data_IF_228997876083
#
_entry.id   IF_228997876083
#
_cell.length_a   1.000
_cell.length_b   1.000
_cell.length_c   1.000
_cell.angle_alpha   90.00
_cell.angle_beta   90.00
_cell.angle_gamma   90.00
#
_symmetry.space_group_name_H-M   'P 1'
#
loop_
_entity.id
_entity.type
_entity.pdbx_description
1 polymer ?
#
# COMPACT_ATOMS: atom_id res chain seq x y z
N UNK A 1 19.86 -44.67 58.28
CA UNK A 1 21.19 -44.33 58.63
C UNK A 1 22.53 -44.65 57.15
N UNK A 2 22.74 -44.08 56.63
CA UNK A 2 23.41 -43.97 55.61
C UNK A 2 24.61 -45.15 55.11
N UNK A 3 24.37 -46.10 54.68
CA UNK A 3 25.20 -46.77 53.83
C UNK A 3 26.27 -45.84 53.00
N UNK A 4 27.70 -45.60 53.81
CA UNK A 4 28.75 -45.15 53.10
C UNK A 4 29.38 -46.26 52.21
N UNK A 5 28.81 -46.16 50.71
CA UNK A 5 29.67 -46.49 49.93
C UNK A 5 31.12 -46.23 49.59
N UNK A 6 32.16 -46.77 50.37
CA UNK A 6 33.72 -46.28 50.49
C UNK A 6 34.39 -47.02 49.06
N UNK A 7 34.19 -46.12 47.81
CA UNK A 7 34.75 -46.20 46.56
C UNK A 7 36.54 -46.46 46.88
N UNK A 8 37.23 -47.10 46.97
CA UNK A 8 38.67 -47.49 46.62
C UNK A 8 39.56 -47.27 47.96
N UNK A 9 39.20 -47.76 49.25
CA UNK A 9 40.25 -47.64 50.18
C UNK A 9 41.14 -48.38 50.39
N UNK A 10 41.46 -49.46 49.88
CA UNK A 10 42.23 -50.57 49.82
C UNK A 10 43.59 -50.42 49.16
N UNK A 11 43.17 -49.74 48.02
CA UNK A 11 43.86 -50.08 46.98
C UNK A 11 44.50 -48.85 46.47
N UNK A 12 44.76 -47.77 47.08
CA UNK A 12 44.82 -46.51 46.69
C UNK A 12 44.91 -45.44 45.26
N UNK A 13 43.94 -46.53 44.77
CA UNK A 13 43.37 -46.00 43.56
C UNK A 13 41.88 -45.31 43.74
N UNK A 14 42.04 -43.66 43.63
CA UNK A 14 40.62 -42.89 43.79
C UNK A 14 39.91 -42.89 42.27
N UNK A 15 39.12 -44.48 42.34
CA UNK A 15 37.93 -44.65 40.87
C UNK A 15 36.67 -43.78 41.34
N UNK A 16 36.88 -42.56 41.69
CA UNK A 16 35.83 -41.37 41.42
C UNK A 16 36.86 -40.63 40.11
N UNK A 17 38.22 -40.05 40.57
CA UNK A 17 38.84 -39.35 39.47
C UNK A 17 39.29 -39.90 38.18
N UNK A 18 39.32 -41.60 38.08
CA UNK A 18 39.76 -42.40 37.03
C UNK A 18 38.55 -42.30 36.56
N UNK A 19 36.87 -42.85 36.94
CA UNK A 19 35.76 -42.14 36.07
C UNK A 19 35.57 -41.37 35.51
N UNK A 20 36.45 -40.07 36.22
CA UNK A 20 35.50 -38.54 35.66
C UNK A 20 36.97 -38.20 34.97
N UNK A 21 38.24 -38.94 34.58
CA UNK A 21 39.03 -39.15 33.46
C UNK A 21 38.58 -39.75 32.81
N UNK A 22 38.60 -40.68 32.23
CA UNK A 22 37.62 -41.93 31.24
C UNK A 22 36.02 -41.14 30.88
N UNK A 23 35.65 -39.97 31.28
CA UNK A 23 34.13 -39.47 30.86
C UNK A 23 34.83 -37.79 30.12
N UNK A 24 36.04 -37.48 30.86
CA UNK A 24 36.46 -36.53 30.22
C UNK A 24 37.06 -36.80 28.57
N UNK A 25 37.68 -38.07 28.69
CA UNK A 25 38.16 -38.80 27.25
C UNK A 25 36.96 -38.92 26.48
N UNK A 26 36.12 -39.40 26.86
CA UNK A 26 34.87 -39.93 26.03
C UNK A 26 34.09 -38.30 25.47
N UNK A 27 34.41 -37.71 26.62
CA UNK A 27 33.81 -36.23 25.80
C UNK A 27 34.40 -35.39 25.08
N UNK A 28 36.08 -35.98 24.95
CA UNK A 28 36.96 -35.06 24.32
C UNK A 28 36.45 -35.12 22.56
N UNK A 29 35.48 -36.38 22.11
CA UNK A 29 35.13 -36.24 20.87
C UNK A 29 33.64 -35.11 20.42
N UNK A 30 32.54 -35.20 21.34
CA UNK A 30 32.09 -34.15 21.90
C UNK A 30 32.43 -32.85 21.49
N UNK A 31 33.19 -32.75 22.46
CA UNK A 31 33.92 -30.63 22.36
C UNK A 31 34.88 -30.60 21.04
N UNK A 32 35.11 -31.91 20.49
CA UNK A 32 35.81 -31.61 19.01
C UNK A 32 34.89 -31.04 17.78
N UNK A 33 33.78 -31.39 18.21
CA UNK A 33 32.68 -31.60 17.12
C UNK A 33 31.94 -30.21 17.51
N UNK A 34 31.75 -29.77 18.94
CA UNK A 34 30.96 -28.73 19.40
C UNK A 34 32.20 -27.22 18.76
N UNK A 35 33.19 -27.66 19.03
CA UNK A 35 34.06 -26.64 18.35
C UNK A 35 34.25 -26.44 16.66
N UNK A 36 33.82 -27.58 16.44
CA UNK A 36 33.33 -27.52 14.66
C UNK A 36 32.15 -26.85 14.43
N UNK A 37 31.65 -27.00 14.98
CA UNK A 37 30.16 -26.63 14.96
C UNK A 37 30.11 -24.78 15.25
N UNK A 38 30.93 -24.36 16.40
CA UNK A 38 30.75 -22.90 16.16
C UNK A 38 31.56 -22.59 15.49
N UNK A 39 33.03 -22.89 15.04
CA UNK A 39 33.54 -22.34 13.96
C UNK A 39 32.64 -22.33 11.92
N UNK A 40 31.90 -23.64 12.41
CA UNK A 40 31.16 -22.82 11.07
C UNK A 40 29.85 -22.52 11.25
N UNK A 41 29.70 -22.00 12.55
CA UNK A 41 28.36 -20.78 12.87
C UNK A 41 28.84 -19.32 12.84
N UNK A 42 30.47 -19.38 12.82
CA UNK A 42 30.76 -18.18 12.80
C UNK A 42 31.51 -18.06 11.75
N UNK A 43 31.86 -18.82 10.71
CA UNK A 43 31.71 -18.85 9.32
C UNK A 43 31.01 -18.37 8.59
N UNK A 44 29.41 -18.97 8.64
CA UNK A 44 28.10 -18.71 8.50
C UNK A 44 27.90 -17.57 8.68
N UNK A 45 28.17 -16.79 9.62
CA UNK A 45 27.99 -15.52 10.46
C UNK A 45 28.27 -14.61 9.48
N UNK A 46 30.07 -14.61 9.07
CA UNK A 46 31.15 -14.21 8.55
C UNK A 46 30.16 -13.70 7.02
N UNK A 47 29.96 -14.94 6.29
CA UNK A 47 29.41 -14.59 4.89
C UNK A 47 28.05 -14.23 4.92
N UNK A 48 26.94 -14.29 5.84
CA UNK A 48 25.88 -14.05 5.70
C UNK A 48 26.25 -12.16 6.11
N UNK A 49 26.82 -11.77 6.50
CA UNK A 49 27.07 -10.55 7.16
C UNK A 49 27.97 -9.64 5.75
N UNK A 50 28.81 -10.11 4.90
CA UNK A 50 29.39 -9.95 3.95
C UNK A 50 28.08 -10.13 2.85
N UNK A 51 27.51 -11.23 2.52
CA UNK A 51 25.81 -10.95 1.59
C UNK A 51 25.25 -9.76 1.85
N UNK A 52 24.70 -9.33 3.18
CA UNK A 52 24.11 -8.62 3.28
C UNK A 52 24.73 -7.30 3.03
N UNK A 53 25.94 -6.92 3.35
CA UNK A 53 26.94 -5.85 2.77
C UNK A 53 27.08 -5.89 1.32
N UNK A 54 27.27 -6.77 0.53
CA UNK A 54 26.94 -7.10 -0.99
C UNK A 54 25.88 -6.33 -1.03
N UNK A 55 24.70 -6.98 -1.07
CA UNK A 55 23.26 -6.72 -1.34
C UNK A 55 22.77 -4.89 -0.95
N UNK A 56 23.09 -4.41 -0.15
CA UNK A 56 23.15 -3.69 0.47
C UNK A 56 24.32 -2.67 -0.61
N UNK A 57 25.20 -2.82 -1.60
CA UNK A 57 26.22 -2.17 -2.30
C UNK A 57 25.84 -2.09 -3.82
N UNK A 58 25.17 -3.26 -4.26
CA UNK A 58 24.43 -3.95 -5.41
C UNK A 58 23.05 -2.82 -5.53
N UNK A 59 22.08 -2.58 -4.24
CA UNK A 59 20.96 -1.60 -4.74
C UNK A 59 21.30 -0.41 -4.71
N UNK A 60 22.34 0.21 -3.56
CA UNK A 60 22.67 1.51 -3.95
C UNK A 60 23.55 2.13 -5.55
N UNK A 61 24.22 0.80 -5.98
CA UNK A 61 24.60 0.92 -7.22
C UNK A 61 23.72 1.27 -8.64
N UNK A 62 22.63 0.29 -8.06
CA UNK A 62 21.44 0.22 -8.87
C UNK A 62 20.58 1.67 -9.08
N UNK A 63 20.57 2.16 -7.71
CA UNK A 63 20.14 3.61 -8.10
C UNK A 63 20.65 4.66 -8.63
N UNK A 64 22.15 4.25 -8.31
CA UNK A 64 22.87 5.45 -8.77
C UNK A 64 23.25 4.77 -10.07
N UNK A 65 22.81 4.30 -11.01
CA UNK A 65 22.72 3.26 -12.62
C UNK A 65 20.97 4.12 -13.52
N UNK A 66 20.41 4.08 -12.33
CA UNK A 66 19.20 5.17 -12.98
C UNK A 66 19.84 6.25 -13.18
N UNK A 67 19.86 6.81 -14.26
CA UNK A 67 20.14 7.92 -15.32
C UNK A 67 18.97 8.97 -15.13
N UNK A 68 17.77 8.74 -14.85
CA UNK A 68 17.05 9.80 -14.45
C UNK A 68 16.88 10.44 -13.02
N UNK A 69 18.28 9.77 -12.00
CA UNK A 69 17.79 10.43 -10.74
C UNK A 69 19.76 11.26 -11.48
N UNK A 70 20.90 10.56 -12.07
CA UNK A 70 21.31 11.19 -12.23
C UNK A 70 21.69 12.94 -13.12
N UNK A 71 20.57 12.90 -13.57
CA UNK A 71 20.14 13.97 -14.77
C UNK A 71 19.00 14.98 -14.32
N UNK A 72 18.26 14.79 -12.66
CA UNK A 72 17.05 15.34 -12.11
C UNK A 72 16.83 16.69 -11.62
N UNK A 73 16.24 17.17 -12.55
CA UNK A 73 15.82 18.85 -12.45
C UNK A 73 15.20 19.22 -10.95
N UNK A 74 15.39 20.33 -10.55
CA UNK A 74 15.00 20.73 -9.15
C UNK A 74 13.84 22.03 -9.87
N UNK A 75 12.49 21.81 -10.23
CA UNK A 75 11.58 22.77 -9.65
C UNK A 75 11.23 23.21 -8.89
N UNK A 76 11.24 24.78 -9.20
CA UNK A 76 10.69 25.83 -7.66
C UNK A 76 9.46 26.91 -7.96
N UNK A 77 8.63 27.05 -7.95
CA UNK A 77 7.72 27.46 -7.81
C UNK A 77 7.91 28.91 -7.02
N UNK A 78 7.44 30.17 -7.49
CA UNK A 78 7.65 31.36 -6.65
C UNK A 78 6.10 31.42 -5.58
N UNK A 79 5.35 30.66 -5.91
CA UNK A 79 4.20 30.94 -4.95
C UNK A 79 3.65 29.52 -4.98
N UNK A 80 4.09 29.03 -4.26
CA UNK A 80 3.45 27.09 -4.19
C UNK A 80 2.06 27.20 -3.60
N UNK A 81 1.47 28.32 -3.07
CA UNK A 81 0.24 27.38 -2.58
C UNK A 81 -0.97 28.12 -3.42
N UNK A 82 -0.45 28.71 -4.96
CA UNK A 82 -1.02 29.08 -6.30
C UNK A 82 -1.04 27.95 -6.88
N UNK A 83 0.60 27.36 -7.27
CA UNK A 83 1.05 26.44 -8.31
C UNK A 83 2.08 25.71 -7.61
N UNK A 84 1.90 24.55 -7.89
CA UNK A 84 3.57 23.32 -7.59
C UNK A 84 4.23 23.02 -8.88
N UNK A 85 4.86 22.50 -8.48
CA UNK A 85 5.82 22.02 -10.19
C UNK A 85 6.67 20.84 -9.86
N UNK A 86 6.56 20.10 -10.19
CA UNK A 86 7.65 18.77 -10.24
C UNK A 86 7.93 18.81 -11.77
N UNK A 87 9.73 18.59 -11.74
CA UNK A 87 10.40 18.50 -12.57
C UNK A 87 10.92 17.05 -13.12
N UNK A 88 10.39 16.01 -14.24
CA UNK A 88 10.57 15.07 -14.59
C UNK A 88 12.14 15.01 -15.30
N UNK A 89 12.72 13.68 -15.46
CA UNK A 89 13.87 13.19 -15.91
C UNK A 89 14.67 13.83 -16.91
N UNK A 90 13.53 14.54 -17.89
CA UNK A 90 14.01 14.85 -18.97
C UNK A 90 13.18 16.51 -19.30
N UNK A 91 12.82 17.24 -18.60
CA UNK A 91 12.90 18.30 -18.39
C UNK A 91 13.49 19.21 -18.70
N UNK A 92 13.83 20.27 -19.67
CA UNK A 92 14.42 21.29 -19.66
C UNK A 92 14.95 22.45 -19.00
N UNK A 93 15.81 22.97 -18.84
CA UNK A 93 16.28 23.84 -17.98
C UNK A 93 16.21 25.69 -18.76
N UNK A 94 15.11 25.91 -17.73
CA UNK A 94 14.55 26.98 -18.07
C UNK A 94 13.44 28.01 -17.56
N UNK A 95 13.57 29.72 -17.24
CA UNK A 95 12.29 29.60 -16.37
C UNK A 95 10.97 29.87 -17.28
N UNK A 96 10.18 29.90 -16.26
CA UNK A 96 8.40 29.66 -17.20
C UNK A 96 7.70 30.38 -16.03
N UNK A 97 7.14 31.46 -16.93
CA UNK A 97 5.82 32.28 -16.79
C UNK A 97 4.90 31.83 -16.59
N UNK A 98 4.12 31.52 -15.27
CA UNK A 98 2.75 30.89 -15.59
C UNK A 98 1.27 31.43 -14.77
N UNK A 99 0.77 31.82 -15.73
CA UNK A 99 -0.33 32.74 -14.96
C UNK A 99 -1.98 32.05 -14.95
N UNK A 100 -2.75 31.42 -13.56
CA UNK A 100 -3.70 30.91 -13.66
C UNK A 100 -5.07 31.40 -13.61
N UNK A 101 -5.48 31.86 -14.77
CA UNK A 101 -6.72 32.02 -15.28
C UNK A 101 -8.10 32.01 -14.85
N UNK A 102 -8.04 30.67 -14.82
CA UNK A 102 -9.49 29.86 -14.45
C UNK A 102 -9.26 27.98 -13.66
N UNK A 103 -10.00 28.12 -12.99
CA UNK A 103 -9.65 26.72 -12.03
C UNK A 103 -10.13 26.08 -13.10
N UNK A 104 -10.31 24.44 -13.56
CA UNK A 104 -10.72 23.26 -13.77
C UNK A 104 -11.85 22.95 -12.58
N UNK A 105 -13.40 22.95 -12.75
CA UNK A 105 -13.90 22.72 -12.00
C UNK A 105 -14.91 21.13 -12.76
N UNK A 106 -15.28 20.09 -11.74
CA UNK A 106 -15.71 18.78 -12.61
C UNK A 106 -17.45 19.41 -12.90
N UNK A 107 -18.36 18.94 -13.80
CA UNK A 107 -19.21 19.04 -13.89
C UNK A 107 -20.23 18.56 -12.72
N UNK A 108 -21.65 19.73 -12.36
CA UNK A 108 -22.75 18.85 -11.42
C UNK A 108 -23.67 18.93 -11.67
N UNK A 109 -24.43 17.94 -11.64
CA UNK A 109 -25.93 18.58 -12.20
C UNK A 109 -26.51 18.04 -10.48
N UNK A 110 -27.74 18.43 -10.05
CA UNK A 110 -28.45 18.29 -9.26
C UNK A 110 -29.96 18.37 -9.56
N UNK A 111 -30.79 17.39 -9.78
CA UNK A 111 -31.93 17.05 -9.73
C UNK A 111 -33.48 17.93 -8.94
N UNK A 112 -34.15 18.17 -9.46
CA UNK A 112 -35.05 19.57 -9.04
C UNK A 112 -35.55 17.91 -7.50
N UNK A 113 -35.45 17.29 -7.12
CA UNK A 113 -35.55 16.46 -6.19
C UNK A 113 -36.85 15.49 -6.03
N UNK A 114 -36.97 14.62 -5.36
CA UNK A 114 -37.59 14.05 -4.73
C UNK A 114 -38.32 13.64 -2.98
N UNK A 115 -39.55 13.54 -2.50
CA UNK A 115 -40.21 13.38 -1.49
C UNK A 115 -39.10 11.94 -0.37
N UNK A 116 -38.84 10.95 -1.15
CA UNK A 116 -37.97 10.10 -0.64
C UNK A 116 -37.02 9.31 -1.33
N UNK A 117 -35.87 8.73 -0.31
CA UNK A 117 -35.04 7.76 -1.49
C UNK A 117 -35.51 6.69 -2.03
N UNK A 118 -36.62 6.22 -1.81
CA UNK A 118 -37.42 5.05 -2.20
C UNK A 118 -38.47 5.13 -3.36
N UNK A 119 -38.46 6.92 -3.32
CA UNK A 119 -39.83 7.68 -4.59
C UNK A 119 -38.99 6.52 -6.06
N UNK A 120 -40.07 6.17 -6.26
CA UNK A 120 -40.09 5.63 -7.68
C UNK A 120 -39.78 6.89 -8.70
N UNK A 121 -38.88 6.54 -9.57
CA UNK A 121 -38.41 7.34 -11.23
C UNK A 121 -38.89 7.40 -12.11
N UNK A 122 -40.18 6.06 -12.43
CA UNK A 122 -40.87 5.70 -13.23
C UNK A 122 -39.69 4.58 -14.42
N UNK A 123 -40.59 4.40 -15.33
CA UNK A 123 -40.23 3.95 -16.58
C UNK A 123 -39.75 4.54 -17.31
N UNK A 124 -38.29 4.15 -18.07
CA UNK A 124 -37.76 4.88 -19.11
C UNK A 124 -36.10 4.79 -19.19
N UNK A 125 -35.62 5.14 -20.16
CA UNK A 125 -34.52 5.25 -20.62
C UNK A 125 -33.29 6.97 -20.22
N UNK A 126 -32.54 6.83 -19.40
CA UNK A 126 -31.74 7.78 -19.05
C UNK A 126 -30.54 7.97 -19.20
N UNK A 127 -30.07 9.00 -20.35
CA UNK A 127 -29.14 8.89 -21.13
C UNK A 127 -28.44 9.84 -20.69
N UNK A 128 -26.95 9.64 -20.49
CA UNK A 128 -25.55 10.54 -19.63
C UNK A 128 -24.83 10.28 -20.66
N UNK A 129 -24.97 11.87 -21.30
CA UNK A 129 -23.59 12.16 -21.84
C UNK A 129 -22.19 12.52 -20.95
N UNK A 130 -21.16 11.82 -21.00
CA UNK A 130 -19.92 12.54 -20.41
C UNK A 130 -18.64 11.92 -21.18
N UNK A 131 -17.18 12.57 -21.17
CA UNK A 131 -16.58 12.74 -22.08
C UNK A 131 -16.43 12.03 -23.77
N UNK A 132 -17.55 12.29 -24.20
CA UNK A 132 -17.75 12.02 -25.63
C UNK A 132 -18.63 10.41 -25.87
N UNK A 133 -18.97 10.00 -24.35
CA UNK A 133 -19.69 8.80 -24.72
C UNK A 133 -20.65 8.89 -23.70
N UNK A 134 -21.75 7.83 -24.03
CA UNK A 134 -23.08 7.94 -23.47
C UNK A 134 -23.32 6.71 -22.24
N UNK A 135 -23.74 6.80 -21.28
CA UNK A 135 -24.11 6.04 -20.47
C UNK A 135 -25.75 5.66 -20.73
N UNK A 136 -26.26 4.98 -21.10
CA UNK A 136 -27.60 4.44 -21.13
C UNK A 136 -28.15 3.32 -20.11
N UNK A 137 -29.14 3.80 -18.93
CA UNK A 137 -29.64 3.24 -17.88
C UNK A 137 -31.06 3.13 -18.09
N UNK A 138 -31.60 1.65 -18.29
CA UNK A 138 -33.07 1.04 -18.10
C UNK A 138 -33.64 1.58 -17.20
N UNK A 139 -34.62 1.89 -16.81
CA UNK A 139 -35.64 2.06 -15.73
C UNK A 139 -36.55 1.34 -15.96
N UNK A 140 -37.01 0.80 -14.65
CA UNK A 140 -39.25 0.58 -14.94
C UNK A 140 -40.04 1.14 -13.60
N UNK A 141 -40.97 0.75 -13.87
CA UNK A 141 -42.02 1.23 -12.61
C UNK A 141 -41.44 0.91 -11.46
N UNK A 142 -40.99 0.30 -10.92
CA UNK A 142 -40.19 0.14 -9.40
C UNK A 142 -38.96 0.32 -9.20
N UNK A 143 -37.98 1.11 -10.58
CA UNK A 143 -37.05 1.82 -9.77
C UNK A 143 -37.16 3.08 -9.33
N UNK A 144 -36.52 2.52 -7.67
CA UNK A 144 -36.42 3.75 -6.77
C UNK A 144 -35.36 4.74 -7.20
N UNK A 145 -35.25 6.13 -6.81
CA UNK A 145 -34.34 6.69 -6.19
C UNK A 145 -32.75 6.12 -6.29
N UNK A 146 -32.92 4.90 -5.34
CA UNK A 146 -31.58 4.80 -4.75
C UNK A 146 -31.09 3.45 -5.45
N UNK A 147 -32.01 3.13 -6.49
CA UNK A 147 -31.71 1.88 -7.35
C UNK A 147 -31.21 2.65 -8.71
N UNK A 148 -31.52 3.78 -9.14
CA UNK A 148 -31.28 4.76 -10.03
C UNK A 148 -29.74 5.34 -9.50
N UNK A 149 -29.24 5.46 -8.39
CA UNK A 149 -27.81 5.81 -8.19
C UNK A 149 -27.08 4.64 -8.34
N UNK A 150 -27.35 3.65 -7.80
CA UNK A 150 -26.63 2.20 -7.51
C UNK A 150 -26.83 1.90 -9.41
N UNK A 151 -27.62 1.29 -10.11
CA UNK A 151 -27.53 1.65 -11.10
C UNK A 151 -26.11 2.33 -12.10
N UNK A 152 -26.17 3.44 -12.04
CA UNK A 152 -25.73 4.87 -12.61
C UNK A 152 -23.75 4.22 -11.86
N UNK A 153 -23.47 3.71 -10.60
CA UNK A 153 -22.72 3.53 -10.56
C UNK A 153 -22.03 2.63 -10.50
N UNK A 154 -22.56 1.36 -10.82
CA UNK A 154 -22.11 0.40 -11.03
C UNK A 154 -22.62 -0.41 -12.25
N UNK A 155 -22.55 0.59 -13.39
CA UNK A 155 -23.03 0.16 -14.71
C UNK A 155 -21.49 0.05 -15.24
N UNK A 156 -21.17 -1.21 -15.94
CA UNK A 156 -19.73 -1.85 -16.18
C UNK A 156 -19.22 -0.47 -17.54
N UNK A 157 -20.09 -0.01 -18.18
CA UNK A 157 -19.89 0.66 -19.16
C UNK A 157 -20.04 2.53 -18.79
N UNK A 158 -20.01 2.58 -17.42
CA UNK A 158 -19.99 4.26 -17.13
C UNK A 158 -18.67 5.24 -17.80
N UNK A 159 -18.72 5.62 -17.93
CA UNK A 159 -17.66 6.94 -18.63
C UNK A 159 -17.15 7.26 -17.45
N UNK A 160 -17.13 7.15 -16.14
CA UNK A 160 -16.38 8.09 -15.02
C UNK A 160 -18.26 9.13 -14.56
N UNK A 161 -19.39 9.06 -14.18
CA UNK A 161 -19.79 9.93 -13.98
C UNK A 161 -20.45 9.30 -12.23
N UNK A 162 -20.25 9.87 -11.54
CA UNK A 162 -20.67 9.41 -10.05
C UNK A 162 -21.65 9.90 -9.49
N UNK A 163 -23.06 8.98 -9.39
CA UNK A 163 -24.27 9.46 -9.06
C UNK A 163 -23.85 9.52 -7.38
N UNK A 164 -25.21 10.32 -6.59
CA UNK A 164 -25.50 10.52 -5.22
C UNK A 164 -27.17 11.05 -4.98
N UNK A 165 -27.31 10.44 -3.61
CA UNK A 165 -27.97 11.66 -3.35
C UNK A 165 -27.79 12.80 -1.77
N UNK A 166 -28.09 14.09 -2.55
CA UNK A 166 -27.94 15.20 -1.55
C UNK A 166 -29.41 15.27 -0.76
N UNK A 167 -29.35 15.35 0.32
CA UNK A 167 -30.66 15.82 1.20
C UNK A 167 -30.43 17.17 1.51
N UNK A 168 -31.31 17.44 1.10
CA UNK A 168 -31.99 19.35 0.96
C UNK A 168 -33.20 19.26 0.87
N UNK A 169 -33.91 19.85 2.08
CA UNK A 169 -35.52 20.55 1.81
C UNK A 169 -35.54 22.01 1.70
N UNK A 170 -35.82 23.01 0.72
CA UNK A 170 -36.03 24.06 0.55
C UNK A 170 -37.61 24.68 0.95
N UNK A 171 -38.26 23.58 1.51
CA UNK A 171 -39.68 24.10 2.10
C UNK A 171 -41.03 23.37 0.88
N UNK A 172 -40.15 22.75 -0.26
CA UNK A 172 -41.24 21.67 -1.54
C UNK A 172 -41.43 20.33 -0.69
N UNK A 173 -40.83 19.93 0.62
CA UNK A 173 -40.90 18.90 0.98
C UNK A 173 -40.57 17.52 0.11
N UNK A 174 -39.87 18.19 -1.11
CA UNK A 174 -38.94 17.43 -1.73
C UNK A 174 -37.37 17.26 -1.65
N UNK A 175 -37.56 16.45 -0.05
CA UNK A 175 -36.32 16.78 0.12
C UNK A 175 -34.46 15.90 -0.24
N UNK A 176 -34.99 14.68 -1.29
CA UNK A 176 -34.26 13.61 -2.44
C UNK A 176 -33.54 14.20 -3.39
N UNK A 177 -32.57 15.20 -3.80
CA UNK A 177 -32.05 15.58 -4.85
C UNK A 177 -30.76 14.53 -5.45
N UNK A 178 -31.05 13.92 -6.84
CA UNK A 178 -29.99 12.85 -7.63
C UNK A 178 -29.13 14.13 -7.85
N UNK A 179 -27.77 13.42 -7.06
CA UNK A 179 -26.80 14.22 -7.76
C UNK A 179 -25.64 13.73 -8.84
N UNK A 180 -25.44 14.29 -9.67
CA UNK A 180 -24.40 13.63 -10.59
C UNK A 180 -23.12 14.21 -10.56
N UNK A 181 -21.69 13.87 -10.68
CA UNK A 181 -20.80 14.58 -10.93
C UNK A 181 -19.87 13.93 -11.65
N UNK A 182 -19.14 14.18 -12.39
CA UNK A 182 -18.32 14.06 -13.38
C UNK A 182 -17.01 13.69 -12.59
N UNK A 183 -15.93 12.83 -12.77
CA UNK A 183 -14.83 12.23 -12.06
C UNK A 183 -13.63 13.30 -12.04
N UNK A 184 -13.68 13.50 -13.41
CA UNK A 184 -12.56 14.64 -13.71
C UNK A 184 -12.93 16.43 -14.30
N UNK A 185 -12.49 16.74 -13.91
CA UNK A 185 -12.38 18.29 -13.98
C UNK A 185 -11.74 18.66 -15.21
N UNK A 186 -13.07 19.76 -16.05
CA UNK A 186 -12.25 20.26 -17.66
C UNK A 186 -13.94 20.29 -18.06
N UNK A 187 -13.74 20.97 -19.52
CA UNK A 187 -14.76 20.58 -20.30
C UNK A 187 -14.45 19.67 -21.55
#
# INVERSE_FOLDING_TARGET
MASIQLPGLSTGLDTATIIQQLMQIERRRLTMYENKITQKKETRTAVTELQSKLYALKNKLNVLSDAGTLGAYKATSSDSDKVTVQAASGAQEGSHSVQVKQLATANRWVHDGLKYATSYVGAGTFIIGYNQQELVIQTNDQTTLQDLVTLINNDPDNPGVTAGILVHDDGSGNAYHLVLNGKDSGS
#
